data_IF_795210141536
#
_entry.id   IF_795210141536
#
_cell.length_a   1.000
_cell.length_b   1.000
_cell.length_c   1.000
_cell.angle_alpha   90.00
_cell.angle_beta   90.00
_cell.angle_gamma   90.00
#
_symmetry.space_group_name_H-M   'P 1'
#
loop_
_entity.id
_entity.type
_entity.pdbx_description
1 polymer ?
#
# COMPACT_ATOMS: atom_id res chain seq x y z
N UNK A 1 -14.73 -23.88 -20.47
CA UNK A 1 -14.08 -22.76 -20.02
C UNK A 1 -12.62 -22.74 -19.89
N UNK A 2 -11.50 -22.72 -20.73
CA UNK A 2 -10.45 -22.68 -20.35
C UNK A 2 -9.97 -21.39 -19.58
N UNK A 3 -10.09 -21.36 -18.13
CA UNK A 3 -9.69 -20.09 -17.41
C UNK A 3 -8.19 -19.49 -17.20
N UNK A 4 -7.53 -19.89 -18.58
CA UNK A 4 -6.09 -20.00 -18.31
C UNK A 4 -5.49 -18.39 -18.65
N UNK A 5 -6.17 -17.33 -18.44
CA UNK A 5 -5.69 -16.17 -19.62
C UNK A 5 -5.88 -15.12 -18.59
N UNK A 6 -5.04 -15.40 -16.96
CA UNK A 6 -4.88 -14.18 -16.30
C UNK A 6 -3.46 -13.92 -16.11
N UNK A 7 -2.14 -13.79 -17.38
CA UNK A 7 -0.89 -13.57 -16.74
C UNK A 7 -0.61 -13.04 -15.82
N UNK A 8 -1.28 -11.76 -15.55
CA UNK A 8 -1.18 -11.10 -13.76
C UNK A 8 -2.11 -11.04 -13.38
N UNK A 9 -1.62 -11.51 -11.52
CA UNK A 9 -2.23 -11.09 -10.63
C UNK A 9 -3.64 -9.89 -10.69
N UNK A 10 -4.87 -10.28 -10.40
CA UNK A 10 -5.80 -8.52 -10.07
C UNK A 10 -5.73 -8.19 -8.93
N UNK A 11 -4.85 -8.94 -8.41
CA UNK A 11 -4.80 -8.00 -6.82
C UNK A 11 -3.10 -7.09 -6.80
N UNK A 12 -3.51 -6.15 -6.30
CA UNK A 12 -3.15 -5.18 -5.70
C UNK A 12 -2.15 -5.10 -4.49
N UNK A 13 -1.59 -5.67 -3.41
CA UNK A 13 -1.56 -5.62 -2.02
C UNK A 13 -0.73 -4.42 -1.17
N UNK A 14 -1.24 -3.73 -0.89
CA UNK A 14 -0.57 -2.23 0.21
C UNK A 14 -0.38 -3.24 1.59
N UNK A 15 1.32 -3.00 1.67
CA UNK A 15 1.43 -3.65 2.76
C UNK A 15 2.31 -2.51 4.29
N UNK A 16 1.55 -2.81 5.18
CA UNK A 16 1.88 -1.55 6.72
C UNK A 16 2.20 -2.84 7.55
N UNK A 17 2.76 -1.72 8.65
CA UNK A 17 2.95 -2.63 10.21
C UNK A 17 4.31 -3.24 10.41
N UNK A 18 5.34 -1.96 9.23
CA UNK A 18 7.16 -2.43 9.68
C UNK A 18 7.14 -1.68 11.23
N UNK A 19 6.80 -0.80 11.58
CA UNK A 19 7.02 0.23 12.53
C UNK A 19 6.51 -0.88 14.02
N UNK A 20 5.18 -1.47 13.36
CA UNK A 20 4.80 -2.44 15.01
C UNK A 20 6.34 -3.62 14.79
N UNK A 21 6.49 -4.09 13.70
CA UNK A 21 7.43 -4.92 13.71
C UNK A 21 8.97 -4.49 13.76
N UNK A 22 9.39 -3.63 13.70
CA UNK A 22 10.57 -2.70 14.12
C UNK A 22 10.71 -3.05 15.66
N UNK A 23 9.83 -2.42 15.90
CA UNK A 23 9.79 -2.25 17.75
C UNK A 23 9.52 -3.02 18.23
N UNK A 24 8.30 -4.13 18.25
CA UNK A 24 7.98 -5.33 19.30
C UNK A 24 7.97 -6.88 18.94
N UNK A 25 8.84 -7.10 17.38
CA UNK A 25 9.40 -8.15 16.73
C UNK A 25 10.43 -7.98 15.50
N UNK A 26 11.38 -7.37 15.90
CA UNK A 26 12.42 -7.23 14.85
C UNK A 26 12.74 -8.44 13.78
N UNK A 27 12.31 -9.84 14.58
CA UNK A 27 13.06 -11.21 13.93
C UNK A 27 12.11 -11.70 13.62
N UNK A 28 10.73 -11.48 13.28
CA UNK A 28 9.70 -12.68 13.17
C UNK A 28 10.12 -13.46 12.22
N UNK A 29 10.85 -13.18 10.67
CA UNK A 29 10.59 -13.67 9.89
C UNK A 29 12.21 -14.75 9.80
N UNK A 30 12.66 -14.84 11.26
CA UNK A 30 13.68 -16.03 11.07
C UNK A 30 13.17 -17.13 11.86
N UNK A 31 12.15 -17.34 12.03
CA UNK A 31 11.03 -18.73 11.99
C UNK A 31 9.61 -19.00 10.86
N UNK A 32 9.62 -19.64 10.51
CA UNK A 32 8.54 -20.55 9.47
C UNK A 32 7.60 -19.96 10.00
N UNK A 33 6.73 -19.61 10.88
CA UNK A 33 6.09 -19.26 11.46
C UNK A 33 5.87 -18.01 11.95
N UNK A 34 4.84 -16.97 11.27
CA UNK A 34 4.58 -15.37 11.54
C UNK A 34 3.67 -15.32 12.97
N UNK A 35 4.45 -15.54 14.19
CA UNK A 35 3.81 -15.49 15.46
C UNK A 35 3.69 -14.05 16.26
N UNK A 36 2.61 -14.07 16.63
CA UNK A 36 2.80 -12.33 17.29
C UNK A 36 2.61 -12.92 19.12
N UNK A 37 3.32 -13.55 19.57
CA UNK A 37 2.97 -14.16 20.67
C UNK A 37 2.73 -13.11 21.82
N UNK A 38 2.93 -11.87 21.64
CA UNK A 38 2.38 -10.92 22.91
C UNK A 38 1.30 -10.13 21.85
N UNK A 39 0.28 -10.42 23.18
CA UNK A 39 -1.45 -10.21 22.83
C UNK A 39 -0.95 -8.32 22.62
N UNK A 40 -0.37 -7.88 22.90
CA UNK A 40 -0.38 -6.31 22.57
C UNK A 40 0.31 -6.15 21.21
N UNK A 41 0.54 -6.65 20.70
CA UNK A 41 1.34 -6.42 19.48
C UNK A 41 -0.01 -6.84 18.21
N UNK A 42 -0.39 -7.92 19.13
CA UNK A 42 -2.19 -8.04 18.06
C UNK A 42 -3.05 -7.35 18.16
N UNK A 43 -3.01 -6.28 19.26
CA UNK A 43 -4.05 -5.21 19.53
C UNK A 43 -3.32 -3.96 18.47
N UNK A 44 -2.30 -3.95 18.38
CA UNK A 44 -1.50 -3.24 17.24
C UNK A 44 -2.01 -3.27 15.89
N UNK A 45 -2.09 -4.26 16.01
CA UNK A 45 -2.36 -4.76 14.23
C UNK A 45 -3.99 -4.58 13.79
N UNK A 46 -4.69 -5.34 15.08
CA UNK A 46 -6.11 -5.30 15.12
C UNK A 46 -6.90 -3.27 14.73
N UNK A 47 -5.74 -2.44 15.76
CA UNK A 47 -6.16 -0.96 15.82
C UNK A 47 -5.37 -0.68 14.62
N UNK A 48 -4.13 -1.27 14.02
CA UNK A 48 -4.39 -0.37 12.32
C UNK A 48 -5.08 -0.77 11.29
N UNK A 49 -5.58 -2.22 11.23
CA UNK A 49 -6.47 -2.65 10.61
C UNK A 49 -7.91 -1.49 10.82
N UNK A 50 -8.22 -1.54 11.65
CA UNK A 50 -9.85 -0.97 11.83
C UNK A 50 -9.67 0.28 11.40
N UNK A 51 -8.46 1.34 11.80
CA UNK A 51 -8.04 2.54 11.50
C UNK A 51 -8.46 2.62 9.72
N UNK A 52 -7.13 1.49 8.93
CA UNK A 52 -7.80 1.63 7.28
C UNK A 52 -9.30 1.31 7.22
N UNK A 53 -9.73 0.53 7.49
CA UNK A 53 -10.83 0.58 6.88
C UNK A 53 -11.78 1.45 7.66
N UNK A 54 -11.56 1.78 8.54
CA UNK A 54 -12.66 3.45 8.42
C UNK A 54 -12.21 4.38 7.93
N UNK A 55 -10.73 4.93 7.72
CA UNK A 55 -10.35 6.00 7.55
C UNK A 55 -9.89 5.73 5.93
N UNK A 56 -9.03 5.06 5.61
CA UNK A 56 -8.05 4.26 4.31
C UNK A 56 -6.61 4.34 4.50
N UNK A 57 -6.67 4.27 3.45
CA UNK A 57 -4.90 3.69 3.34
C UNK A 57 -3.97 5.09 3.27
N UNK A 58 -3.16 5.29 4.64
CA UNK A 58 -1.73 6.81 4.16
C UNK A 58 -1.41 7.05 3.26
N UNK A 59 -1.76 8.30 2.43
CA UNK A 59 -0.35 8.84 1.51
C UNK A 59 0.66 9.38 2.22
N UNK A 60 1.69 9.15 2.25
CA UNK A 60 2.73 9.83 2.89
C UNK A 60 3.57 9.82 2.07
N UNK A 61 4.68 10.50 2.41
CA UNK A 61 5.47 11.08 1.52
C UNK A 61 6.99 10.97 1.71
N UNK A 62 8.18 10.56 0.89
CA UNK A 62 9.39 10.36 0.64
C UNK A 62 10.32 11.19 0.14
N UNK A 63 11.66 11.75 0.89
CA UNK A 63 12.71 12.57 0.72
C UNK A 63 12.49 12.77 -0.99
N UNK A 64 12.75 13.94 -1.44
CA UNK A 64 13.21 13.82 -2.46
C UNK A 64 14.48 13.31 -2.94
N UNK A 65 14.73 12.52 -4.02
CA UNK A 65 15.58 12.03 -4.53
C UNK A 65 16.43 12.23 -5.82
N UNK A 66 17.58 12.25 -5.66
CA UNK A 66 18.52 13.02 -6.86
C UNK A 66 19.27 11.98 -7.68
N UNK A 67 19.01 11.49 -8.86
CA UNK A 67 20.03 11.02 -9.47
C UNK A 67 20.72 11.61 -10.46
N UNK A 68 22.07 10.64 -10.52
CA UNK A 68 22.91 11.49 -11.69
C UNK A 68 23.47 10.65 -12.54
N UNK A 69 23.33 11.06 -13.77
CA UNK A 69 23.29 10.64 -15.35
C UNK A 69 24.24 11.30 -15.72
N UNK A 70 25.63 11.05 -15.57
CA UNK A 70 26.72 11.62 -16.00
C UNK A 70 27.23 13.02 -16.00
N UNK A 71 26.59 14.39 -16.60
CA UNK A 71 26.69 15.43 -16.35
C UNK A 71 24.96 16.13 -15.94
N UNK A 72 24.40 15.36 -16.34
CA UNK A 72 22.55 15.28 -15.87
C UNK A 72 22.23 15.28 -14.29
N UNK A 73 21.41 16.23 -13.81
CA UNK A 73 20.94 15.49 -12.67
C UNK A 73 19.46 15.35 -13.44
N UNK A 74 18.63 14.54 -12.54
CA UNK A 74 17.49 13.91 -12.59
C UNK A 74 16.66 13.79 -11.18
N UNK A 75 15.61 14.97 -10.45
CA UNK A 75 15.34 15.06 -9.22
C UNK A 75 13.97 14.35 -9.55
N UNK A 76 13.60 13.39 -8.66
CA UNK A 76 12.55 13.19 -8.63
C UNK A 76 11.89 13.87 -6.82
N UNK A 77 11.21 14.84 -6.96
CA UNK A 77 10.53 15.05 -6.30
C UNK A 77 9.63 14.94 -4.84
N UNK A 78 9.70 15.80 -3.79
CA UNK A 78 9.05 14.93 -2.74
C UNK A 78 7.52 14.90 -2.90
N UNK A 79 6.60 13.97 -3.24
CA UNK A 79 5.19 13.52 -3.50
C UNK A 79 4.37 12.99 -3.03
N UNK A 80 3.58 13.34 -2.30
CA UNK A 80 2.67 12.21 -1.31
C UNK A 80 1.88 10.98 -2.13
N UNK A 81 2.13 10.23 -1.85
CA UNK A 81 2.54 8.40 -2.66
C UNK A 81 1.58 7.13 -1.51
N UNK A 82 0.61 6.03 -2.11
CA UNK A 82 0.28 5.06 -1.86
C UNK A 82 1.39 4.13 -2.43
N UNK A 83 1.76 3.30 -2.23
CA UNK A 83 2.01 1.85 -3.11
C UNK A 83 1.82 0.32 -2.62
N UNK A 84 1.47 -0.06 -3.80
CA UNK A 84 0.93 -1.63 -3.79
C UNK A 84 2.25 -2.32 -4.70
N UNK A 85 1.92 -3.95 -3.90
CA UNK A 85 2.63 -4.39 -4.85
C UNK A 85 1.65 -5.43 -5.73
N UNK A 86 2.49 -5.58 -6.80
CA UNK A 86 1.55 -7.49 -7.66
C UNK A 86 2.01 -8.56 -7.05
N UNK A 87 1.71 -8.73 -6.36
CA UNK A 87 2.63 -10.13 -5.55
C UNK A 87 1.54 -11.41 -6.26
N UNK A 88 2.58 -12.62 -6.63
CA UNK A 88 2.79 -13.73 -6.32
C UNK A 88 2.39 -14.20 -4.73
N UNK A 89 1.48 -14.32 -4.61
CA UNK A 89 1.02 -14.46 -2.76
C UNK A 89 1.86 -15.26 -2.39
N UNK A 90 3.14 -16.76 -2.90
CA UNK A 90 3.89 -17.14 -1.93
C UNK A 90 5.43 -16.38 -1.77
N UNK A 91 5.18 -15.33 -2.31
CA UNK A 91 6.42 -13.99 -2.06
C UNK A 91 5.99 -13.53 -0.82
N UNK A 92 4.86 -13.32 -0.18
CA UNK A 92 4.29 -12.28 0.76
C UNK A 92 5.33 -12.68 1.95
N UNK A 93 5.61 -13.19 2.21
CA UNK A 93 6.97 -13.32 3.37
C UNK A 93 7.88 -12.26 2.88
N UNK A 94 8.37 -12.19 2.10
CA UNK A 94 9.41 -11.34 1.51
C UNK A 94 8.98 -9.54 1.33
N UNK A 95 7.69 -9.97 0.97
CA UNK A 95 7.63 -8.50 1.09
C UNK A 95 6.99 -7.98 2.49
N UNK A 96 6.28 -8.87 3.46
CA UNK A 96 6.12 -8.62 4.59
C UNK A 96 7.36 -7.81 5.46
N UNK A 97 8.67 -8.67 5.24
CA UNK A 97 9.66 -8.92 5.93
C UNK A 97 10.19 -7.32 5.41
N UNK A 98 9.65 -6.48 3.95
CA UNK A 98 10.40 -5.07 4.36
C UNK A 98 9.36 -4.36 4.51
N UNK A 99 8.27 -4.47 4.34
CA UNK A 99 7.20 -3.34 4.26
C UNK A 99 6.36 -3.46 5.62
N UNK A 100 6.20 -4.64 5.98
CA UNK A 100 5.42 -4.79 7.47
C UNK A 100 4.43 -6.12 6.91
N UNK A 101 3.68 -6.98 7.86
CA UNK A 101 3.03 -7.87 8.03
C UNK A 101 1.65 -8.30 7.36
N UNK A 102 1.17 -6.41 7.64
CA UNK A 102 -0.35 -7.03 7.44
C UNK A 102 -0.88 -6.06 6.24
N UNK A 103 -1.41 -6.82 5.09
CA UNK A 103 -1.35 -6.43 3.89
C UNK A 103 -2.82 -6.16 3.21
N UNK A 104 -3.29 -4.93 2.69
CA UNK A 104 -4.40 -5.11 2.20
C UNK A 104 -4.80 -5.10 0.49
N UNK A 105 -5.58 -6.32 0.27
CA UNK A 105 -5.50 -6.40 -0.75
C UNK A 105 -6.91 -5.48 -1.84
N UNK A 106 -6.49 -5.27 -2.73
CA UNK A 106 -7.01 -3.94 -3.83
C UNK A 106 -7.18 -4.61 -5.24
N UNK A 107 -8.34 -4.48 -5.71
CA UNK A 107 -8.53 -4.78 -7.31
C UNK A 107 -7.62 -3.95 -8.25
N UNK A 108 -6.86 -4.36 -9.37
CA UNK A 108 -6.02 -3.01 -10.05
C UNK A 108 -7.08 -2.08 -10.25
N UNK A 109 -8.63 -2.03 -10.53
CA UNK A 109 -9.36 -1.29 -10.54
C UNK A 109 -9.68 0.19 -9.94
N UNK A 110 -9.41 -0.48 -8.67
CA UNK A 110 -9.33 0.48 -7.48
C UNK A 110 -7.78 1.58 -7.64
N UNK A 111 -7.14 1.23 -8.08
CA UNK A 111 -5.03 2.33 -8.47
C UNK A 111 -5.91 2.58 -9.91
N UNK A 112 -6.45 2.04 -10.80
CA UNK A 112 -6.74 2.66 -11.94
C UNK A 112 -7.59 4.02 -12.11
N UNK A 113 -8.87 3.33 -11.16
CA UNK A 113 -9.51 5.00 -11.06
C UNK A 113 -9.25 6.14 -10.21
N UNK A 114 -7.55 5.78 -9.53
CA UNK A 114 -7.47 6.75 -8.64
C UNK A 114 -6.04 7.36 -9.17
N UNK A 115 -5.96 7.43 -10.67
CA UNK A 115 -4.80 7.62 -11.55
C UNK A 115 -3.39 6.92 -11.29
N UNK A 116 -3.52 5.91 -10.78
CA UNK A 116 -2.06 4.87 -10.30
C UNK A 116 -1.90 4.28 -11.47
N UNK A 117 -0.31 3.82 -11.08
CA UNK A 117 -0.21 3.18 -12.83
C UNK A 117 1.12 2.18 -12.00
N UNK A 118 1.45 1.12 -12.57
CA UNK A 118 2.57 0.85 -12.38
C UNK A 118 4.50 1.39 -12.53
N UNK A 119 4.82 0.72 -12.30
CA UNK A 119 6.39 1.75 -12.49
C UNK A 119 7.29 1.32 -13.47
N UNK A 120 7.73 2.29 -14.21
CA UNK A 120 8.77 2.29 -14.31
C UNK A 120 10.00 1.91 -14.26
N UNK A 121 10.65 1.04 -14.48
CA UNK A 121 12.09 0.53 -13.64
C UNK A 121 13.14 1.00 -14.98
N UNK A 122 14.13 1.85 -14.13
CA UNK A 122 15.20 2.12 -14.39
C UNK A 122 16.94 1.06 -14.38
N UNK A 123 17.61 1.73 -14.72
CA UNK A 123 19.67 0.70 -14.55
C UNK A 123 19.49 2.39 -13.98
N UNK A 124 20.10 2.63 -13.07
CA UNK A 124 20.62 3.70 -11.90
C UNK A 124 22.11 3.87 -12.43
N UNK A 125 22.79 2.90 -12.55
CA UNK A 125 24.19 3.18 -13.28
C UNK A 125 24.54 3.01 -14.62
N UNK A 126 23.54 2.76 -15.56
CA UNK A 126 23.93 3.20 -16.78
C UNK A 126 23.74 4.76 -16.95
N UNK A 127 25.03 5.49 -17.10
CA UNK A 127 24.80 6.59 -17.16
C UNK A 127 24.37 7.31 -18.26
N UNK A 128 23.28 6.51 -18.72
CA UNK A 128 22.45 6.83 -20.07
C UNK A 128 20.87 6.28 -20.50
N UNK A 129 20.49 6.44 -19.05
CA UNK A 129 18.94 5.81 -19.12
C UNK A 129 18.23 7.30 -20.13
N UNK A 130 18.05 7.15 -21.45
CA UNK A 130 17.02 8.01 -22.14
C UNK A 130 15.97 7.84 -21.99
N UNK A 131 15.59 7.24 -21.62
CA UNK A 131 13.56 7.36 -21.01
C UNK A 131 13.76 8.12 -19.67
N UNK A 132 13.95 7.74 -18.99
CA UNK A 132 14.03 9.17 -17.60
C UNK A 132 14.67 10.33 -17.99
N UNK A 133 16.21 10.01 -18.83
CA UNK A 133 16.33 11.67 -19.24
C UNK A 133 15.35 12.28 -20.24
N UNK A 134 14.33 11.61 -21.03
CA UNK A 134 13.49 12.51 -22.01
C UNK A 134 12.51 13.23 -21.03
N UNK A 135 11.95 11.93 -20.58
CA UNK A 135 10.43 12.41 -19.58
C UNK A 135 10.84 13.43 -18.31
N UNK A 136 12.42 13.60 -18.10
CA UNK A 136 12.76 14.81 -16.94
C UNK A 136 13.04 15.83 -16.99
N UNK A 137 13.13 15.65 -18.39
CA UNK A 137 13.66 17.25 -19.54
C UNK A 137 11.86 17.45 -20.33
N UNK A 138 10.84 16.43 -20.68
CA UNK A 138 10.15 16.84 -21.28
C UNK A 138 8.41 17.49 -20.68
N UNK A 139 8.63 16.27 -19.57
CA UNK A 139 7.55 16.04 -18.22
C UNK A 139 7.34 17.76 -18.02
N UNK A 140 6.11 18.67 -18.41
CA UNK A 140 5.61 19.35 -17.57
C UNK A 140 5.50 19.63 -16.46
N UNK A 141 4.92 18.24 -15.70
CA UNK A 141 4.86 17.96 -14.37
C UNK A 141 5.74 17.22 -13.59
N UNK A 142 6.75 17.44 -13.02
CA UNK A 142 8.21 16.75 -12.08
C UNK A 142 7.63 15.57 -11.21
N UNK A 143 6.44 15.87 -10.87
CA UNK A 143 5.51 14.98 -9.66
C UNK A 143 5.91 13.35 -10.63
N UNK A 144 5.38 13.28 -11.88
CA UNK A 144 4.98 12.36 -12.81
C UNK A 144 6.39 11.31 -12.65
N UNK A 145 7.90 12.12 -12.54
CA UNK A 145 8.43 11.10 -12.32
C UNK A 145 8.91 10.07 -10.81
N UNK A 146 7.46 10.06 -10.18
CA UNK A 146 7.59 8.96 -9.12
C UNK A 146 6.89 7.68 -9.51
N UNK A 147 6.50 7.81 -10.84
CA UNK A 147 6.03 6.41 -11.46
C UNK A 147 7.81 5.70 -11.77
N UNK A 148 9.17 6.69 -11.56
CA UNK A 148 9.93 5.50 -12.18
C UNK A 148 11.26 5.88 -10.60
N UNK A 149 11.51 4.43 -10.41
CA UNK A 149 12.15 3.44 -9.70
C UNK A 149 13.06 2.62 -10.11
N UNK A 150 14.85 3.02 -9.21
CA UNK A 150 15.89 2.20 -9.96
C UNK A 150 15.80 0.83 -10.04
N UNK A 151 15.87 -0.24 -10.55
CA UNK A 151 15.68 -1.44 -10.64
C UNK A 151 16.14 -2.42 -9.52
N UNK A 152 17.83 -1.72 -8.89
CA UNK A 152 18.26 -2.73 -7.82
C UNK A 152 18.38 -1.50 -6.45
N UNK A 153 18.45 -1.77 -5.25
CA UNK A 153 18.60 -0.85 -4.03
C UNK A 153 19.87 -0.52 -3.68
N UNK A 154 21.06 -1.37 -4.36
CA UNK A 154 23.11 -1.53 -3.95
C UNK A 154 23.02 -1.60 -5.80
N UNK A 155 24.33 -1.70 -5.29
CA UNK A 155 25.46 -1.69 -6.19
C UNK A 155 25.49 -3.18 -7.24
N UNK A 156 24.93 -3.91 -6.13
CA UNK A 156 24.87 -5.55 -7.07
C UNK A 156 23.98 -5.75 -7.77
N UNK A 157 24.02 -6.49 -8.93
CA UNK A 157 22.52 -6.52 -9.98
C UNK A 157 21.79 -7.89 -9.06
N UNK A 158 20.90 -7.64 -8.54
CA UNK A 158 20.44 -8.32 -7.76
C UNK A 158 18.52 -8.45 -8.20
N UNK A 159 18.24 -7.23 -8.51
CA UNK A 159 16.55 -6.97 -9.55
C UNK A 159 15.80 -6.91 -8.47
N UNK A 160 15.88 -6.66 -7.14
CA UNK A 160 15.44 -6.45 -5.30
C UNK A 160 14.39 -5.54 -5.83
N UNK A 161 14.43 -4.56 -6.06
CA UNK A 161 13.28 -3.45 -6.43
C UNK A 161 12.42 -3.67 -7.98
N UNK A 162 12.95 -4.22 -8.32
CA UNK A 162 12.28 -4.34 -10.21
C UNK A 162 11.39 -6.02 -9.65
N UNK A 163 11.86 -7.18 -8.79
CA UNK A 163 11.35 -8.19 -8.44
C UNK A 163 9.70 -7.52 -7.49
N UNK A 164 9.76 -6.27 -6.70
CA UNK A 164 8.67 -5.80 -5.75
C UNK A 164 6.81 -5.55 -6.99
N UNK A 165 7.54 -5.62 -8.78
CA UNK A 165 5.80 -5.46 -9.33
C UNK A 165 5.17 -4.36 -8.75
N UNK A 166 6.06 -3.25 -8.35
CA UNK A 166 5.38 -1.98 -7.71
C UNK A 166 4.63 -1.19 -8.34
N UNK A 167 2.91 -0.85 -7.50
CA UNK A 167 2.45 0.07 -8.40
C UNK A 167 2.16 1.11 -7.36
N UNK A 168 2.12 2.28 -7.92
CA UNK A 168 1.45 3.44 -7.07
C UNK A 168 0.61 4.51 -7.47
N UNK A 169 -0.48 5.02 -6.21
CA UNK A 169 -1.15 6.22 -6.39
C UNK A 169 -0.13 7.34 -6.01
N UNK A 170 -0.43 8.47 -7.16
CA UNK A 170 0.54 9.72 -6.35
C UNK A 170 -0.53 10.80 -6.19
N UNK A 171 -0.23 11.93 -5.48
CA UNK A 171 -1.09 12.99 -5.13
C UNK A 171 -1.28 13.99 -6.50
N UNK A 172 -2.39 13.87 -7.28
CA UNK A 172 -3.08 15.16 -8.48
C UNK A 172 -4.17 15.51 -7.55
N UNK A 173 -4.34 16.69 -7.78
CA UNK A 173 -5.53 17.67 -7.08
C UNK A 173 -6.85 17.31 -7.49
N UNK A 174 -7.17 16.37 -8.72
CA UNK A 174 -8.02 16.00 -9.57
C UNK A 174 -8.52 14.47 -8.60
N UNK A 175 -7.87 13.91 -7.79
CA UNK A 175 -8.24 13.01 -6.70
C UNK A 175 -8.76 14.01 -5.26
N UNK A 176 -8.29 14.94 -4.90
CA UNK A 176 -9.12 15.47 -3.63
C UNK A 176 -10.27 16.32 -4.54
N UNK A 177 -10.41 16.87 -5.54
CA UNK A 177 -11.53 17.10 -6.42
C UNK A 177 -12.88 16.36 -6.46
N UNK A 178 -12.41 15.04 -6.73
CA UNK A 178 -13.34 14.46 -7.25
C UNK A 178 -13.64 13.16 -5.62
N UNK A 179 -12.89 13.57 -4.07
CA UNK A 179 -13.03 12.63 -3.19
C UNK A 179 -12.64 11.07 -2.87
N UNK A 180 -12.16 10.89 -4.29
CA UNK A 180 -11.09 9.59 -4.52
C UNK A 180 -10.21 9.89 -2.99
N UNK A 181 -8.96 11.09 -2.77
CA UNK A 181 -8.82 10.85 -1.06
C UNK A 181 -9.36 12.04 -0.57
N UNK A 182 -9.16 11.69 0.43
CA UNK A 182 -9.34 12.95 1.64
C UNK A 182 -7.85 13.59 1.82
N UNK A 183 -8.15 14.85 2.19
CA UNK A 183 -7.36 15.68 3.24
C UNK A 183 -7.59 15.61 4.45
N UNK A 184 -7.07 15.03 5.67
CA UNK A 184 -7.53 14.71 7.46
C UNK A 184 -6.97 16.14 8.00
N UNK A 185 -6.40 17.14 7.12
CA UNK A 185 -6.23 18.34 7.80
C UNK A 185 -7.56 19.38 7.84
N UNK A 186 -8.53 18.94 7.24
CA UNK A 186 -9.56 19.92 6.69
C UNK A 186 -10.76 19.96 7.51
N UNK A 187 -10.73 20.37 8.61
CA UNK A 187 -11.94 20.63 9.95
C UNK A 187 -13.04 19.61 8.85
N UNK A 188 -13.42 20.29 7.94
CA UNK A 188 -14.81 19.69 7.04
C UNK A 188 -14.90 18.47 7.00
N UNK A 189 -13.91 17.66 7.12
CA UNK A 189 -13.80 16.15 7.29
C UNK A 189 -13.96 15.65 8.25
N UNK A 190 -15.29 15.62 8.86
CA UNK A 190 -15.20 15.78 10.83
C UNK A 190 -14.20 14.71 11.34
N UNK A 191 -14.85 13.27 10.82
CA UNK A 191 -14.27 12.19 11.00
C UNK A 191 -13.08 11.71 10.96
N UNK A 192 -12.16 12.45 9.58
CA UNK A 192 -11.11 12.26 9.47
C UNK A 192 -9.95 13.25 10.13
N UNK A 193 -10.80 14.53 9.98
CA UNK A 193 -9.88 15.10 11.16
C UNK A 193 -9.57 15.15 12.55
N UNK A 194 -10.90 14.25 13.45
CA UNK A 194 -10.63 14.14 14.82
C UNK A 194 -9.60 13.38 14.25
N UNK A 195 -9.38 12.07 13.79
CA UNK A 195 -8.57 11.15 13.41
C UNK A 195 -7.17 11.99 13.66
N UNK A 196 -6.84 12.25 12.61
CA UNK A 196 -5.57 12.86 12.36
C UNK A 196 -4.94 13.73 13.32
N UNK A 197 -6.08 14.65 14.39
CA UNK A 197 -5.55 15.37 15.73
C UNK A 197 -5.48 14.31 16.65
N UNK A 198 -5.78 13.47 16.94
CA UNK A 198 -5.48 12.49 17.94
C UNK A 198 -4.39 11.53 17.93
N UNK A 199 -3.48 11.32 16.45
CA UNK A 199 -2.42 10.97 16.41
C UNK A 199 -1.05 12.17 16.28
N UNK A 200 -0.29 11.43 17.00
CA UNK A 200 1.21 12.34 17.27
C UNK A 200 1.38 13.17 16.21
N UNK A 201 2.52 13.95 16.57
CA UNK A 201 3.21 14.88 15.56
C UNK A 201 3.98 14.53 14.31
N UNK A 202 4.38 13.45 14.99
CA UNK A 202 5.61 12.53 14.06
C UNK A 202 4.70 12.08 13.02
N UNK A 203 3.38 11.31 13.32
CA UNK A 203 2.52 10.93 12.95
C UNK A 203 1.43 11.78 11.73
N UNK A 204 1.64 12.75 12.36
CA UNK A 204 0.50 14.23 11.93
C UNK A 204 1.62 14.41 10.37
N UNK A 205 2.93 14.58 10.58
CA UNK A 205 3.59 14.93 9.45
C UNK A 205 4.11 13.98 8.59
N UNK A 206 3.97 12.54 8.76
CA UNK A 206 3.58 11.58 7.74
C UNK A 206 2.52 11.71 6.92
N UNK A 207 1.35 11.89 7.69
CA UNK A 207 0.07 11.53 6.68
C UNK A 207 -0.42 12.79 6.26
N UNK A 208 -0.51 12.66 4.90
CA UNK A 208 -0.66 13.56 4.04
C UNK A 208 -2.34 13.29 4.19
N UNK A 209 -2.66 12.25 3.39
CA UNK A 209 -3.99 12.26 2.72
C UNK A 209 -4.26 11.04 3.29
N UNK A 210 -5.47 10.67 3.24
CA UNK A 210 -5.65 9.57 3.22
C UNK A 210 -6.94 9.18 1.79
N UNK A 211 -6.66 7.42 1.42
CA UNK A 211 -7.53 6.78 0.22
C UNK A 211 -8.74 6.10 1.01
N UNK A 212 -9.96 6.08 0.79
CA UNK A 212 -10.99 5.35 1.51
C UNK A 212 -11.13 4.21 0.71
N UNK A 213 -11.34 3.38 1.52
CA UNK A 213 -11.49 2.08 0.58
C UNK A 213 -13.12 1.61 0.28
N UNK A 214 -13.14 1.07 -0.82
CA UNK A 214 -14.99 1.21 -2.03
C UNK A 214 -14.87 -0.34 -2.21
N UNK A 215 -15.98 -0.40 -2.79
CA UNK A 215 -16.35 -2.12 -3.45
C UNK A 215 -15.19 -2.79 -4.27
N UNK A 216 -13.87 -2.17 -4.27
CA UNK A 216 -12.55 -2.38 -5.08
C UNK A 216 -11.47 -3.44 -3.75
N UNK A 217 -12.19 -3.24 -2.58
CA UNK A 217 -11.46 -4.15 -1.06
C UNK A 217 -11.89 -5.33 -1.16
N UNK A 218 -10.66 -6.17 -1.68
CA UNK A 218 -10.83 -7.52 -1.87
C UNK A 218 -9.78 -8.49 -1.09
N UNK A 219 -9.13 -8.18 -0.11
CA UNK A 219 -8.25 -8.94 0.82
C UNK A 219 -8.11 -8.35 1.82
N UNK A 220 -7.71 -9.05 2.96
CA UNK A 220 -6.92 -9.21 3.91
C UNK A 220 -5.84 -9.92 4.61
N UNK A 221 -5.00 -9.58 4.29
CA UNK A 221 -3.71 -10.87 4.17
C UNK A 221 -3.03 -10.34 5.96
N UNK A 222 -3.77 -10.78 7.19
CA UNK A 222 -2.86 -11.09 8.57
C UNK A 222 -2.21 -11.59 8.98
N UNK A 223 -1.08 -10.86 9.77
CA UNK A 223 0.53 -10.58 9.81
C UNK A 223 0.39 -12.13 10.95
N UNK A 224 -0.75 -13.00 11.39
CA UNK A 224 -0.73 -14.34 12.02
C UNK A 224 -1.97 -14.70 12.45
N UNK A 225 -2.13 -15.70 12.98
CA UNK A 225 -3.65 -16.18 12.40
C UNK A 225 -4.21 -15.57 14.02
N UNK A 226 -3.04 -15.58 15.07
CA UNK A 226 -3.32 -14.64 16.02
C UNK A 226 -4.30 -13.43 15.75
N UNK A 227 -3.95 -12.79 15.27
CA UNK A 227 -4.61 -11.12 14.79
C UNK A 227 -5.55 -11.31 14.24
N UNK A 228 -5.84 -12.91 13.05
CA UNK A 228 -7.34 -13.26 12.41
C UNK A 228 -8.13 -13.37 13.32
N UNK A 229 -7.96 -14.43 14.38
CA UNK A 229 -8.44 -14.80 15.27
C UNK A 229 -9.69 -13.59 15.79
N UNK A 230 -8.57 -12.79 16.19
CA UNK A 230 -8.41 -11.65 17.11
C UNK A 230 -9.54 -10.79 16.47
N UNK A 231 -9.13 -9.78 15.04
CA UNK A 231 -10.26 -9.25 14.36
C UNK A 231 -11.43 -9.78 14.05
N UNK A 232 -11.52 -10.96 14.07
CA UNK A 232 -13.17 -11.97 13.77
C UNK A 232 -14.22 -12.17 14.93
N UNK A 233 -12.92 -12.26 15.98
CA UNK A 233 -14.04 -12.27 17.44
C UNK A 233 -14.13 -10.55 17.99
N UNK A 234 -13.46 -9.81 17.54
CA UNK A 234 -13.76 -8.76 18.04
C UNK A 234 -15.38 -7.94 17.84
N UNK A 235 -15.88 -7.66 18.75
CA UNK A 235 -17.04 -7.13 18.49
C UNK A 235 -17.31 -5.53 19.16
N UNK A 236 -15.73 -5.45 19.55
CA UNK A 236 -15.40 -4.41 20.36
C UNK A 236 -14.83 -3.05 19.63
N UNK A 237 -13.91 -3.48 18.32
CA UNK A 237 -13.29 -2.41 17.32
C UNK A 237 -14.29 -2.59 16.62
N UNK A 238 -14.84 -3.27 15.82
CA UNK A 238 -15.63 -3.17 14.85
C UNK A 238 -15.28 -3.67 13.91
N UNK A 239 -14.20 -4.05 13.33
CA UNK A 239 -13.81 -4.95 12.15
C UNK A 239 -15.02 -5.33 10.90
N UNK A 240 -15.69 -6.00 11.56
CA UNK A 240 -16.81 -6.58 10.67
C UNK A 240 -17.51 -5.67 10.32
N UNK A 241 -17.86 -4.45 11.06
CA UNK A 241 -19.16 -3.64 11.09
C UNK A 241 -18.54 -2.69 9.76
N UNK A 242 -17.31 -2.59 9.66
CA UNK A 242 -16.31 -1.34 8.89
C UNK A 242 -16.17 -2.13 7.30
N UNK A 243 -16.21 -3.64 7.77
CA UNK A 243 -16.11 -4.29 6.47
C UNK A 243 -17.46 -4.20 5.62
N UNK A 244 -18.45 -4.66 6.72
CA UNK A 244 -19.86 -4.28 5.87
C UNK A 244 -19.92 -3.02 5.53
N UNK A 245 -19.68 -1.84 6.25
CA UNK A 245 -20.12 -0.38 5.79
C UNK A 245 -19.49 -0.12 4.41
N UNK A 246 -18.23 -0.70 4.08
CA UNK A 246 -17.26 -1.03 2.98
C UNK A 246 -18.25 -1.92 1.70
N UNK A 247 -18.41 -2.36 2.31
CA UNK A 247 -19.10 -3.53 1.55
C UNK A 247 -20.59 -3.08 0.98
N UNK A 248 -21.20 -2.20 1.99
CA UNK A 248 -22.69 -2.13 1.34
C UNK A 248 -22.79 -0.71 0.82
N UNK A 249 -21.55 0.26 0.29
CA UNK A 249 -21.33 1.41 -0.27
C UNK A 249 -22.21 1.22 -1.93
N UNK A 250 -22.85 2.33 -2.58
CA UNK A 250 -23.51 2.12 -3.51
C UNK A 250 -22.16 2.55 -4.72
N UNK A 251 -21.11 1.68 -5.06
CA UNK A 251 -20.16 2.30 -5.37
C UNK A 251 -20.17 1.35 -6.93
N UNK A 252 -19.06 1.93 -7.54
CA UNK A 252 -18.99 0.55 -8.95
C UNK A 252 -18.35 -0.76 -8.62
N UNK A 253 -17.55 -0.43 -7.89
CA UNK A 253 -16.47 -2.08 -7.54
C UNK A 253 -17.78 -2.90 -6.61
N UNK A 254 -18.59 -2.31 -5.71
CA UNK A 254 -19.57 -3.15 -5.57
C UNK A 254 -20.79 -3.67 -5.85
N UNK A 255 -21.30 -2.93 -6.96
CA UNK A 255 -21.66 -3.18 -8.36
C UNK A 255 -21.25 -4.43 -9.16
N UNK A 256 -19.92 -4.42 -9.77
CA UNK A 256 -19.22 -5.28 -10.81
C UNK A 256 -19.11 -6.46 -9.36
N UNK A 257 -17.97 -6.13 -8.38
CA UNK A 257 -17.57 -7.46 -7.55
C UNK A 257 -19.10 -8.21 -6.90
N UNK A 258 -20.28 -8.10 -6.98
CA UNK A 258 -21.50 -8.57 -6.04
C UNK A 258 -21.23 -8.20 -4.74
N UNK A 259 -20.73 -6.83 -4.12
CA UNK A 259 -20.70 -6.81 -2.48
C UNK A 259 -19.86 -7.73 -1.78
N UNK A 260 -19.04 -8.66 -2.36
CA UNK A 260 -18.39 -10.00 -2.30
C UNK A 260 -17.55 -9.56 -0.93
N UNK A 261 -17.66 -10.14 0.30
CA UNK A 261 -16.90 -10.35 1.34
C UNK A 261 -14.94 -10.59 1.24
N UNK A 262 -14.47 -9.61 1.65
CA UNK A 262 -12.53 -9.62 1.18
C UNK A 262 -12.19 -11.27 1.50
N UNK A 263 -11.30 -11.39 0.61
CA UNK A 263 -10.82 -12.76 1.00
C UNK A 263 -9.87 -12.45 2.60
N UNK A 264 -9.93 -13.47 3.39
CA UNK A 264 -9.32 -13.45 4.61
C UNK A 264 -8.29 -14.19 4.69
N UNK A 265 -6.46 -14.19 4.40
CA UNK A 265 -5.79 -15.47 4.68
C UNK A 265 -4.75 -14.74 5.65
N UNK A 266 -4.07 -15.76 6.12
CA UNK A 266 -2.69 -15.06 7.33
C UNK A 266 -1.72 -15.34 6.41
N UNK A 267 -0.55 -14.35 6.87
CA UNK A 267 0.40 -14.88 5.87
C UNK A 267 1.75 -15.57 5.94
N UNK A 268 1.20 -16.74 6.65
CA UNK A 268 1.98 -18.02 6.84
C UNK A 268 0.94 -18.83 5.60
N UNK A 269 -0.70 -18.71 5.37
CA UNK A 269 -0.63 -19.48 4.76
C UNK A 269 -0.26 -19.45 2.94
N UNK A 270 0.57 -17.64 2.86
CA UNK A 270 0.10 -17.59 1.23
C UNK A 270 1.23 -18.54 0.64
N UNK A 271 2.72 -18.67 1.54
CA UNK A 271 3.12 -19.58 0.94
C UNK A 271 2.92 -20.82 0.35
N UNK A 272 1.60 -21.16 -0.04
CA UNK A 272 0.71 -22.48 -0.53
C UNK A 272 0.58 -22.33 -1.99
N UNK A 273 0.39 -21.16 -1.99
CA UNK A 273 0.22 -20.46 -3.45
C UNK A 273 0.73 -19.96 -4.64
#
# INVERSE_FOLDING_TARGET
MNFDYAVHSDFLIHWTGKDIDRLYDPTWYESDKSKTNNHNVADLYVNRLFTILRYGLWMTEEQETIFNFGRDKVSIPATPKVCFTELKLSESRKHAKRYGRLGIGVKRSFVFERLGRPLVYFHEKKKNDKFLQACAKELNNADLLNFFKPMNSSNILNYDLYSESEWRIIYFKELLESKLIIDPRNPENVEEHNYFMSLNTKEQNKLKYLIPLGGWFAMIIYPSLEVKNKAQQDNSNGIKEQITRIKSLDDHGNRVEGRNWPIEVDLDACRNF
#
